data_IF_509335977357
#
_entry.id   IF_509335977357
#
_cell.length_a   1.000
_cell.length_b   1.000
_cell.length_c   1.000
_cell.angle_alpha   90.00
_cell.angle_beta   90.00
_cell.angle_gamma   90.00
#
_symmetry.space_group_name_H-M   'P 1'
#
loop_
_entity.id
_entity.type
_entity.pdbx_description
1 polymer ?
#
# COMPACT_ATOMS: atom_id res chain seq x y z
N UNK A 1 -22.44 -0.02 -1.23
CA UNK A 1 -22.02 1.43 -1.11
C UNK A 1 -21.22 1.32 -0.32
N UNK A 2 -21.62 1.13 1.28
CA UNK A 2 -20.55 1.61 2.64
C UNK A 2 -19.13 0.95 2.16
N UNK A 3 -19.27 -0.24 1.76
CA UNK A 3 -17.59 -0.83 1.63
C UNK A 3 -16.80 -0.43 0.49
N UNK A 4 -17.65 -0.09 -0.78
CA UNK A 4 -17.01 0.79 -1.75
C UNK A 4 -16.47 2.06 -1.21
N UNK A 5 -16.98 3.14 -0.14
CA UNK A 5 -16.51 4.31 0.31
C UNK A 5 -15.56 4.26 1.41
N UNK A 6 -15.48 2.91 2.37
CA UNK A 6 -14.81 2.84 2.83
C UNK A 6 -13.25 2.58 2.20
N UNK A 7 -13.43 1.81 1.37
CA UNK A 7 -12.24 1.14 0.65
C UNK A 7 -11.71 2.38 -0.48
N UNK A 8 -12.25 3.07 -0.67
CA UNK A 8 -12.05 4.26 -1.64
C UNK A 8 -11.49 5.48 -0.95
N UNK A 9 -11.75 5.87 -0.06
CA UNK A 9 -11.62 6.56 1.42
C UNK A 9 -10.44 6.32 2.06
N UNK A 10 -9.95 4.84 2.17
CA UNK A 10 -8.55 4.30 1.96
C UNK A 10 -7.01 4.36 1.34
N UNK A 11 -7.93 4.14 0.13
CA UNK A 11 -7.18 4.71 -1.19
C UNK A 11 -6.58 5.96 -1.14
N UNK A 12 -7.86 7.19 -1.26
CA UNK A 12 -7.72 8.67 -1.07
C UNK A 12 -6.59 8.74 0.10
N UNK A 13 -6.81 8.01 1.37
CA UNK A 13 -5.27 8.32 2.31
C UNK A 13 -4.36 7.75 2.02
N UNK A 14 -4.13 6.66 1.55
CA UNK A 14 -3.02 5.96 0.82
C UNK A 14 -2.31 6.81 -0.09
N UNK A 15 -3.00 7.36 -0.93
CA UNK A 15 -2.68 8.26 -1.71
C UNK A 15 -2.30 9.66 -1.48
N UNK A 16 -2.81 10.64 -0.42
CA UNK A 16 -2.70 11.36 0.65
C UNK A 16 -1.03 11.39 1.30
N UNK A 17 -1.20 10.50 2.19
CA UNK A 17 0.46 9.48 3.00
C UNK A 17 1.06 9.83 1.99
N UNK A 18 1.22 9.20 1.08
CA UNK A 18 2.68 9.07 -0.03
C UNK A 18 2.58 10.42 -0.61
N UNK A 19 1.87 11.21 -1.01
CA UNK A 19 1.92 12.73 -1.71
C UNK A 19 2.48 13.58 -0.51
N UNK A 20 1.62 13.66 0.91
CA UNK A 20 2.30 14.53 1.60
C UNK A 20 3.90 14.08 1.97
N UNK A 21 4.39 13.04 2.40
CA UNK A 21 4.94 12.32 2.82
C UNK A 21 6.40 12.66 1.62
N UNK A 22 5.99 12.55 0.62
CA UNK A 22 7.25 12.88 -0.40
C UNK A 22 7.47 14.39 -0.94
N UNK A 23 6.20 14.66 -1.41
CA UNK A 23 6.03 16.18 -1.83
C UNK A 23 6.37 17.59 -1.63
N UNK A 24 7.15 18.48 -1.70
CA UNK A 24 7.53 18.70 -2.97
C UNK A 24 8.34 17.66 -3.29
N UNK A 25 8.57 17.40 -4.34
CA UNK A 25 10.19 17.06 -4.95
C UNK A 25 11.15 18.33 -5.47
N UNK A 26 12.29 18.23 -4.96
CA UNK A 26 13.24 19.57 -5.25
C UNK A 26 13.88 19.12 -6.63
N UNK A 27 13.87 20.35 -7.34
CA UNK A 27 14.65 20.24 -9.19
C UNK A 27 16.19 20.11 -8.42
N UNK A 28 15.96 18.90 -9.57
CA UNK A 28 17.72 18.13 -9.60
C UNK A 28 18.78 18.89 -9.29
N UNK A 29 18.91 20.12 -10.19
CA UNK A 29 20.14 20.84 -10.46
C UNK A 29 20.14 21.98 -9.12
N UNK A 30 19.26 22.02 -7.80
CA UNK A 30 19.12 23.00 -6.90
C UNK A 30 18.99 21.81 -5.47
N UNK A 31 18.86 21.05 -5.68
CA UNK A 31 19.28 19.73 -4.63
C UNK A 31 19.92 19.85 -3.94
N UNK A 32 19.84 20.55 -2.69
CA UNK A 32 20.56 19.91 -1.28
C UNK A 32 20.41 19.09 0.12
N UNK A 33 21.66 18.42 -0.39
CA UNK A 33 21.80 16.93 0.90
C UNK A 33 21.06 17.39 2.39
N UNK A 34 19.70 16.39 2.51
CA UNK A 34 19.42 16.90 4.10
C UNK A 34 20.52 16.18 4.91
N UNK A 35 20.62 16.44 6.47
CA UNK A 35 21.07 15.56 7.57
C UNK A 35 20.09 14.24 7.88
N UNK A 36 20.90 13.46 8.59
CA UNK A 36 20.36 12.58 9.67
C UNK A 36 19.81 12.93 10.46
N UNK A 37 18.65 12.65 11.28
CA UNK A 37 18.31 12.71 12.16
C UNK A 37 18.49 11.38 13.48
N UNK A 38 19.11 11.05 14.38
CA UNK A 38 19.36 9.82 14.38
C UNK A 38 18.90 9.49 15.83
N UNK A 39 18.90 10.54 16.64
CA UNK A 39 18.40 10.48 18.38
C UNK A 39 17.02 10.36 18.43
N UNK A 40 16.35 9.59 18.94
CA UNK A 40 15.52 9.28 19.52
C UNK A 40 15.05 10.58 20.72
N UNK A 41 13.87 10.85 20.53
CA UNK A 41 13.20 11.78 21.34
C UNK A 41 13.79 13.22 20.95
N UNK A 42 14.71 13.61 20.42
CA UNK A 42 15.44 15.07 20.02
C UNK A 42 14.35 15.97 20.14
N UNK A 43 13.07 15.82 19.42
CA UNK A 43 11.63 16.64 19.35
C UNK A 43 11.60 17.38 21.08
N UNK A 44 11.89 16.19 22.11
CA UNK A 44 11.58 16.80 23.34
C UNK A 44 12.58 18.09 23.34
N UNK A 45 13.93 18.33 23.06
CA UNK A 45 14.97 19.24 23.19
C UNK A 45 14.75 20.37 22.26
N UNK A 46 14.19 20.15 21.07
CA UNK A 46 13.64 20.94 20.10
C UNK A 46 11.98 21.74 20.84
N UNK A 47 11.98 20.91 21.86
CA UNK A 47 10.40 21.37 21.94
C UNK A 47 10.24 22.58 23.53
N UNK A 48 11.80 22.23 23.84
CA UNK A 48 12.40 22.91 25.17
C UNK A 48 13.36 23.91 24.67
N UNK A 49 13.89 23.97 23.32
CA UNK A 49 14.98 25.18 23.32
C UNK A 49 13.79 26.13 22.44
N UNK A 50 12.29 25.69 22.13
CA UNK A 50 11.88 26.95 21.02
C UNK A 50 11.07 28.04 22.52
N UNK A 51 11.07 29.21 22.43
CA UNK A 51 10.39 29.89 23.19
C UNK A 51 9.07 30.04 23.64
N UNK A 52 8.66 28.92 24.62
CA UNK A 52 6.83 29.29 25.04
C UNK A 52 6.80 30.37 26.36
N UNK A 53 6.18 31.36 25.71
CA UNK A 53 5.11 32.18 26.68
C UNK A 53 3.87 32.20 27.36
N UNK A 54 3.35 31.46 26.25
CA UNK A 54 1.99 30.73 26.18
C UNK A 54 1.48 29.38 25.81
N UNK A 55 0.95 28.86 26.14
CA UNK A 55 0.11 27.91 25.76
C UNK A 55 -0.55 28.06 24.29
N UNK A 56 -0.84 29.09 24.06
CA UNK A 56 -0.96 29.11 22.38
C UNK A 56 0.17 28.92 21.45
N UNK A 57 1.54 29.64 22.12
CA UNK A 57 2.83 29.14 21.48
C UNK A 57 3.38 28.01 21.41
N UNK A 58 3.00 27.24 22.79
CA UNK A 58 3.78 25.73 22.89
C UNK A 58 2.69 24.77 21.63
N UNK A 59 1.50 25.14 21.61
CA UNK A 59 0.77 24.69 20.84
C UNK A 59 0.81 25.16 19.20
N UNK A 60 1.84 25.91 18.89
CA UNK A 60 2.39 26.60 17.66
C UNK A 60 3.91 25.62 17.36
N UNK A 61 4.69 25.26 18.73
CA UNK A 61 5.92 24.76 18.20
C UNK A 61 5.75 23.54 17.34
N UNK A 62 6.97 24.46 16.00
CA UNK A 62 7.03 23.21 14.39
C UNK A 62 7.41 21.82 15.08
N UNK A 63 7.87 21.28 16.44
CA UNK A 63 8.33 19.95 16.64
C UNK A 63 7.07 19.26 17.64
N UNK A 64 5.88 20.01 18.24
CA UNK A 64 4.78 19.36 18.21
C UNK A 64 4.42 19.31 17.45
N UNK A 65 3.52 20.37 16.50
CA UNK A 65 2.93 20.13 15.90
C UNK A 65 3.58 18.84 14.33
N UNK A 66 4.46 18.61 14.38
CA UNK A 66 5.48 17.58 13.70
C UNK A 66 5.33 16.29 13.98
N UNK A 67 5.00 16.39 15.44
CA UNK A 67 5.12 14.94 15.93
C UNK A 67 3.33 15.05 16.27
N UNK A 68 2.53 15.39 16.27
CA UNK A 68 0.94 15.77 16.34
C UNK A 68 0.30 15.31 15.07
N UNK A 69 1.10 15.85 13.72
CA UNK A 69 0.42 15.68 12.54
C UNK A 69 0.69 14.31 12.15
N UNK A 70 2.76 13.55 12.31
CA UNK A 70 2.38 12.26 12.18
C UNK A 70 1.96 11.30 12.53
N UNK A 71 1.52 11.52 14.11
CA UNK A 71 0.94 10.24 14.66
C UNK A 71 -0.65 10.33 13.76
N UNK A 72 -0.97 11.98 13.91
CA UNK A 72 -2.87 11.85 13.46
C UNK A 72 -2.77 11.14 11.93
N UNK A 73 -0.94 11.37 11.44
CA UNK A 73 -1.60 11.05 9.78
C UNK A 73 -1.45 9.20 9.33
N UNK A 74 -0.84 8.42 10.50
CA UNK A 74 -0.62 7.02 10.67
C UNK A 74 -2.32 6.56 11.49
N UNK A 75 -2.49 7.25 12.30
CA UNK A 75 -4.25 6.80 12.86
C UNK A 75 -5.02 6.43 12.12
N UNK A 76 -5.15 6.57 10.83
CA UNK A 76 -6.72 6.08 10.31
C UNK A 76 -5.60 4.58 9.76
N UNK A 77 -4.85 4.79 9.50
CA UNK A 77 -3.85 3.60 8.87
C UNK A 77 -4.27 2.23 9.97
N UNK A 78 -3.72 2.44 11.28
CA UNK A 78 -3.64 1.57 12.57
C UNK A 78 -5.65 0.87 12.86
N UNK A 79 -6.50 2.36 12.95
CA UNK A 79 -7.64 1.99 12.64
C UNK A 79 -8.15 1.04 11.30
N UNK A 80 -7.76 1.36 10.38
CA UNK A 80 -8.51 1.05 9.14
C UNK A 80 -8.19 -0.64 9.20
N UNK A 81 -6.96 -0.76 9.69
CA UNK A 81 -6.33 -1.88 9.67
C UNK A 81 -6.26 -3.20 10.50
N UNK A 82 -7.51 -2.32 11.78
CA UNK A 82 -7.58 -2.92 12.40
C UNK A 82 -9.29 -3.63 12.28
N UNK A 83 -9.63 -2.53 11.90
CA UNK A 83 -11.31 -2.32 11.74
C UNK A 83 -11.71 -3.43 10.57
N UNK A 84 -11.57 -2.92 10.07
CA UNK A 84 -11.83 -3.14 8.32
C UNK A 84 -11.02 -4.81 8.04
N UNK A 85 -9.68 -5.02 7.95
CA UNK A 85 -9.11 -5.80 8.14
C UNK A 85 -9.08 -7.06 9.20
N UNK A 86 -9.17 -6.80 10.57
CA UNK A 86 -9.18 -7.32 11.32
C UNK A 86 -7.94 -7.84 12.10
N UNK A 87 -6.78 -7.75 11.84
CA UNK A 87 -5.60 -7.58 12.26
C UNK A 87 -5.00 -7.37 13.60
N UNK A 88 -4.56 -7.91 14.72
CA UNK A 88 -4.12 -7.73 15.66
C UNK A 88 -3.77 -6.18 15.80
N UNK A 89 -3.54 -5.67 17.17
CA UNK A 89 -2.81 -4.02 17.36
C UNK A 89 -1.40 -4.76 16.89
N UNK A 90 -0.88 -5.63 17.35
CA UNK A 90 0.40 -5.91 17.38
C UNK A 90 0.79 -5.51 15.70
N UNK A 91 -0.16 -6.56 14.78
CA UNK A 91 0.29 -6.74 14.03
C UNK A 91 -0.36 -5.70 13.21
N UNK A 92 -0.90 -4.47 13.41
CA UNK A 92 -1.52 -3.11 12.91
C UNK A 92 -0.14 -2.43 12.95
N UNK A 93 0.21 -2.50 14.36
CA UNK A 93 1.49 -1.49 14.91
C UNK A 93 2.68 -1.54 13.83
N UNK A 94 2.96 -2.71 13.65
CA UNK A 94 4.01 -3.33 13.05
C UNK A 94 4.44 -2.99 11.74
N UNK A 95 2.86 -2.80 10.64
CA UNK A 95 2.65 -2.61 9.28
C UNK A 95 2.65 -0.96 9.86
N UNK A 96 2.05 -0.45 10.40
CA UNK A 96 2.23 1.18 10.38
C UNK A 96 3.78 1.46 10.65
N UNK A 97 4.78 0.90 11.36
CA UNK A 97 5.95 0.77 11.27
C UNK A 97 6.74 0.96 10.33
N UNK A 98 6.20 -0.78 9.77
CA UNK A 98 7.63 -0.64 8.15
C UNK A 98 6.84 0.15 7.17
N UNK A 99 5.55 0.56 7.24
CA UNK A 99 5.14 1.59 6.23
C UNK A 99 6.00 3.63 6.27
N UNK A 100 6.10 3.65 7.77
CA UNK A 100 6.83 4.83 8.01
C UNK A 100 8.67 4.35 7.95
N UNK A 101 8.77 3.18 7.77
CA UNK A 101 10.17 3.27 7.84
C UNK A 101 10.56 2.70 5.96
N UNK A 102 9.76 2.77 5.24
CA UNK A 102 9.54 2.91 3.95
C UNK A 102 9.75 4.22 3.50
N UNK A 103 8.89 5.11 3.87
CA UNK A 103 8.93 6.44 3.84
C UNK A 103 9.94 7.27 3.74
N UNK A 104 10.22 6.98 5.34
CA UNK A 104 11.83 7.53 5.62
C UNK A 104 12.81 6.86 4.77
N UNK A 105 13.07 6.10 4.24
CA UNK A 105 14.14 5.48 3.60
C UNK A 105 14.24 5.04 2.08
N UNK A 106 12.80 5.99 1.45
CA UNK A 106 12.83 6.24 0.24
C UNK A 106 12.93 7.95 0.32
N UNK A 107 12.40 9.01 1.15
CA UNK A 107 13.35 10.07 1.26
C UNK A 107 15.16 10.09 2.08
N UNK A 108 15.59 9.41 2.59
CA UNK A 108 16.69 8.73 3.07
C UNK A 108 17.76 8.44 1.60
N UNK A 109 17.20 7.77 0.60
CA UNK A 109 17.84 7.34 -0.36
C UNK A 109 18.09 8.16 -1.57
N UNK A 110 17.08 9.25 -1.58
CA UNK A 110 16.97 10.32 -2.81
C UNK A 110 15.55 9.68 -3.31
N UNK A 111 14.92 9.54 -3.11
CA UNK A 111 13.74 8.49 -3.74
C UNK A 111 14.55 7.03 -4.71
N UNK A 112 14.81 6.20 -3.72
CA UNK A 112 15.93 5.08 -4.27
C UNK A 112 16.80 5.45 -5.28
N UNK A 113 17.87 6.58 -5.40
CA UNK A 113 18.81 7.06 -6.40
C UNK A 113 18.09 8.11 -7.52
N UNK A 114 17.14 8.20 -7.16
CA UNK A 114 16.61 9.49 -8.78
C UNK A 114 17.14 10.65 -8.13
N UNK A 115 17.43 10.69 -7.12
CA UNK A 115 18.32 12.23 -6.89
C UNK A 115 19.44 11.67 -5.90
N UNK A 116 20.63 12.58 -5.80
CA UNK A 116 21.74 12.06 -5.48
C UNK A 116 22.14 11.81 -4.36
N UNK A 117 21.13 12.55 -3.00
CA UNK A 117 21.14 11.92 -1.96
C UNK A 117 19.87 12.57 -1.09
N UNK A 118 19.88 12.51 0.01
CA UNK A 118 18.33 12.56 0.77
C UNK A 118 17.85 14.13 0.51
N UNK A 119 17.01 14.26 0.10
CA UNK A 119 15.92 15.37 -0.20
C UNK A 119 15.54 15.91 1.29
N UNK A 120 15.13 15.23 1.91
CA UNK A 120 14.55 15.75 3.28
C UNK A 120 15.21 14.61 4.56
N UNK A 121 14.83 15.65 5.67
CA UNK A 121 15.60 14.99 6.74
C UNK A 121 14.86 13.93 7.37
N UNK A 122 16.07 12.77 7.45
CA UNK A 122 15.44 11.32 7.67
C UNK A 122 15.54 11.46 9.42
N UNK A 123 14.39 11.39 9.92
CA UNK A 123 13.85 11.35 11.38
C UNK A 123 13.82 10.14 12.33
N UNK A 124 14.46 9.83 12.72
CA UNK A 124 13.51 9.03 13.50
C UNK A 124 12.71 9.27 14.47
N UNK A 125 12.24 10.42 15.42
CA UNK A 125 10.97 10.56 15.75
C UNK A 125 9.72 10.76 14.90
N UNK A 126 10.33 10.95 13.87
CA UNK A 126 9.00 10.54 12.70
C UNK A 126 8.74 8.93 12.91
N UNK A 127 9.74 7.97 12.87
CA UNK A 127 9.35 6.92 12.97
C UNK A 127 8.20 6.37 14.36
N UNK A 128 8.90 6.88 15.37
CA UNK A 128 8.13 6.67 16.13
C UNK A 128 6.56 7.54 16.12
N UNK A 129 6.64 8.67 16.25
CA UNK A 129 5.29 9.13 15.96
C UNK A 129 4.50 8.72 14.80
N UNK A 130 4.56 8.33 13.48
CA UNK A 130 3.95 7.41 13.00
C UNK A 130 3.93 6.26 13.36
N UNK A 131 4.34 5.46 13.99
CA UNK A 131 4.41 4.19 14.30
C UNK A 131 2.95 3.98 15.89
N UNK A 132 3.43 5.47 16.40
CA UNK A 132 2.49 5.64 17.39
C UNK A 132 1.47 6.31 17.04
N UNK A 133 0.67 6.70 16.18
CA UNK A 133 -0.13 7.08 15.20
C UNK A 133 -0.96 5.43 15.18
N UNK A 134 -0.27 4.60 14.86
CA UNK A 134 -0.72 3.35 13.98
C UNK A 134 -1.26 2.72 15.17
N UNK A 135 -0.87 2.60 16.36
CA UNK A 135 -0.72 1.86 17.86
C UNK A 135 -2.22 2.05 18.05
N UNK A 136 -2.08 3.77 18.36
CA UNK A 136 -3.01 4.87 18.74
C UNK A 136 -4.64 4.37 17.90
N UNK A 137 -4.10 4.25 16.68
CA UNK A 137 -6.05 3.84 15.64
C UNK A 137 -6.07 2.52 15.49
N UNK A 138 -5.49 1.21 16.09
CA UNK A 138 -5.68 0.59 16.36
C UNK A 138 -6.40 0.43 17.99
N UNK A 139 -5.59 0.69 18.84
CA UNK A 139 -6.49 0.78 19.94
C UNK A 139 -7.87 1.32 19.85
N UNK A 140 -8.21 2.71 19.52
CA UNK A 140 -9.28 3.43 19.38
C UNK A 140 -10.23 2.08 18.73
N UNK A 141 -10.19 1.49 17.31
CA UNK A 141 -10.64 0.76 16.93
C UNK A 141 -11.24 -0.38 17.61
N UNK A 142 -10.45 -0.71 18.92
CA UNK A 142 -11.17 -1.88 19.77
C UNK A 142 -12.11 -0.98 20.45
N UNK A 143 -11.79 0.02 21.18
CA UNK A 143 -12.72 0.88 21.97
C UNK A 143 -13.89 1.25 21.23
N UNK A 144 -14.41 1.40 20.17
CA UNK A 144 -15.41 1.82 19.34
C UNK A 144 -15.73 0.60 18.70
N UNK A 145 -15.51 -0.55 18.64
CA UNK A 145 -16.31 -1.74 18.63
C UNK A 145 -17.45 -2.14 19.10
N UNK A 146 -17.52 -2.55 20.01
CA UNK A 146 -18.95 -2.22 20.63
C UNK A 146 -19.83 -1.51 20.67
N UNK A 147 -19.52 -0.29 19.85
CA UNK A 147 -20.14 0.73 19.54
C UNK A 147 -20.89 0.36 18.17
N UNK A 148 -19.82 0.49 17.35
CA UNK A 148 -20.08 0.26 15.88
C UNK A 148 -20.68 -0.98 15.35
N UNK A 149 -20.78 -2.34 16.46
CA UNK A 149 -21.22 -3.68 16.24
C UNK A 149 -22.94 -3.38 16.55
N UNK A 150 -23.16 -2.36 17.29
CA UNK A 150 -24.56 -2.18 18.00
C UNK A 150 -25.36 -1.24 16.89
N UNK A 151 -24.38 -0.75 15.79
CA UNK A 151 -25.09 0.07 14.66
C UNK A 151 -25.17 -0.56 13.35
N UNK A 152 -24.30 -1.63 13.36
CA UNK A 152 -24.05 -2.55 12.35
C UNK A 152 -25.18 -3.55 12.12
N UNK A 153 -26.00 -4.05 13.20
CA UNK A 153 -26.87 -4.90 13.45
C UNK A 153 -27.75 -4.92 12.32
N UNK A 154 -27.98 -3.54 11.96
CA UNK A 154 -28.94 -3.28 10.95
C UNK A 154 -27.86 -3.15 9.45
N UNK A 155 -27.16 -3.48 8.94
CA UNK A 155 -26.48 -3.93 7.78
C UNK A 155 -25.62 -4.96 7.36
N UNK A 156 -26.67 -5.95 7.59
CA UNK A 156 -26.01 -7.48 7.55
C UNK A 156 -24.49 -7.30 6.52
N UNK A 157 -23.36 -7.80 6.64
CA UNK A 157 -22.42 -8.33 6.37
C UNK A 157 -22.83 -9.67 5.91
N UNK A 158 -23.39 -9.65 4.36
CA UNK A 158 -23.89 -10.82 4.05
C UNK A 158 -24.78 -10.97 2.83
N UNK A 159 -25.37 -9.76 2.11
CA UNK A 159 -25.86 -10.25 1.29
C UNK A 159 -24.96 -9.60 0.02
N UNK A 160 -25.04 -10.51 -1.02
CA UNK A 160 -23.91 -10.26 -2.45
C UNK A 160 -24.40 -8.77 -3.14
N UNK A 161 -23.35 -8.00 -3.39
CA UNK A 161 -23.57 -7.34 -3.87
C UNK A 161 -23.42 -6.41 -5.49
N UNK A 162 -24.05 -5.83 -6.62
CA UNK A 162 -23.50 -6.46 -7.78
C UNK A 162 -22.09 -5.61 -7.47
N UNK A 163 -21.20 -6.34 -8.91
CA UNK A 163 -19.78 -5.42 -9.39
C UNK A 163 -19.91 -4.44 -10.25
N UNK A 164 -19.40 -3.48 -9.77
CA UNK A 164 -19.74 -2.30 -10.46
C UNK A 164 -17.95 -2.39 -11.28
N UNK A 165 -18.31 -0.90 -12.32
CA UNK A 165 -16.84 -0.71 -12.71
C UNK A 165 -15.68 0.09 -11.91
N UNK A 166 -16.60 0.84 -10.69
CA UNK A 166 -15.80 1.33 -9.65
C UNK A 166 -14.96 0.32 -8.79
N UNK A 167 -15.85 -1.12 -8.25
CA UNK A 167 -14.95 -1.93 -7.53
C UNK A 167 -14.47 -2.79 -8.06
N UNK A 168 -14.43 -3.15 -9.12
CA UNK A 168 -13.03 -3.12 -9.84
C UNK A 168 -12.37 -2.59 -10.23
N UNK A 169 -12.17 -1.83 -10.55
CA UNK A 169 -11.34 0.11 -10.69
C UNK A 169 -10.63 -0.23 -8.95
N UNK A 170 -11.33 -0.12 -8.42
CA UNK A 170 -10.88 0.03 -6.92
C UNK A 170 -9.84 -1.67 -7.13
N UNK A 171 -10.21 -2.71 -6.88
CA UNK A 171 -9.64 -3.66 -6.61
C UNK A 171 -7.96 -3.69 -7.95
N UNK A 172 -8.33 -3.42 -8.61
CA UNK A 172 -7.18 -2.79 -9.84
C UNK A 172 -5.79 -1.96 -9.03
N UNK A 173 -6.31 -1.25 -8.58
CA UNK A 173 -5.65 0.07 -7.60
C UNK A 173 -5.03 -0.78 -6.55
N UNK A 174 -5.64 -1.74 -5.80
CA UNK A 174 -5.46 -2.38 -4.35
C UNK A 174 -4.45 -2.66 -4.77
N UNK A 175 -4.20 -3.93 -6.35
CA UNK A 175 -3.61 -4.99 -6.52
C UNK A 175 -2.03 -4.13 -7.22
N UNK A 176 -2.28 -2.76 -8.03
CA UNK A 176 -1.37 -1.72 -8.29
C UNK A 176 -0.51 -1.51 -6.93
N UNK A 177 -0.81 -0.85 -6.11
CA UNK A 177 -0.39 -0.47 -4.83
C UNK A 177 0.47 -1.48 -3.68
N UNK A 178 0.06 -2.58 -4.04
CA UNK A 178 0.18 -4.04 -2.98
C UNK A 178 1.67 -4.16 -4.16
N UNK A 179 1.93 -3.91 -5.28
CA UNK A 179 2.98 -4.48 -5.67
C UNK A 179 3.48 -3.52 -5.73
N UNK A 180 3.24 -1.97 -6.11
CA UNK A 180 4.54 -0.85 -5.38
C UNK A 180 5.00 -1.03 -4.24
N UNK A 181 3.92 -1.45 -3.28
CA UNK A 181 4.66 -1.38 -1.64
C UNK A 181 5.55 -2.65 -1.41
N UNK A 182 5.48 -4.08 -2.21
CA UNK A 182 6.29 -5.04 -1.74
C UNK A 182 7.64 -4.85 -2.63
N UNK A 183 7.28 -4.40 -3.87
CA UNK A 183 8.70 -3.59 -4.47
C UNK A 183 9.58 -2.88 -4.15
N UNK A 184 8.91 -1.84 -2.81
CA UNK A 184 9.85 -1.03 -2.68
C UNK A 184 10.13 -2.01 -0.81
N UNK A 185 9.67 -2.18 -0.59
CA UNK A 185 9.79 -3.23 0.84
C UNK A 185 10.89 -4.25 0.41
N UNK A 186 10.96 -4.72 -0.91
CA UNK A 186 12.11 -5.48 -1.37
C UNK A 186 13.21 -4.79 -1.39
N UNK A 187 13.20 -3.52 -2.01
CA UNK A 187 14.17 -3.06 -2.50
C UNK A 187 15.23 -2.70 -1.48
N UNK A 188 14.39 -1.75 -0.42
CA UNK A 188 14.68 -1.55 1.32
C UNK A 188 15.46 -3.04 1.54
N UNK A 189 15.14 -4.19 1.67
CA UNK A 189 15.61 -5.10 2.17
C UNK A 189 17.00 -5.39 1.83
N UNK A 190 16.87 -5.28 0.04
CA UNK A 190 18.03 -5.66 -0.73
C UNK A 190 19.41 -4.60 -0.39
N UNK A 191 18.71 -3.42 -0.89
CA UNK A 191 20.23 -2.47 -0.05
C UNK A 191 20.64 -2.54 1.09
N UNK A 192 19.95 -2.95 2.21
CA UNK A 192 20.01 -2.76 3.86
C UNK A 192 21.05 -4.25 4.39
N UNK A 193 20.55 -5.42 3.04
CA UNK A 193 21.29 -6.57 3.33
C UNK A 193 22.84 -6.65 2.75
N UNK A 194 22.74 -5.42 1.19
CA UNK A 194 24.48 -5.22 0.95
C UNK A 194 25.29 -4.26 1.60
N UNK A 195 24.14 -3.33 2.09
CA UNK A 195 25.22 -2.43 3.20
C UNK A 195 25.41 -3.32 4.50
N UNK A 196 24.96 -3.92 5.01
CA UNK A 196 24.85 -4.34 6.35
C UNK A 196 25.82 -5.99 6.75
N UNK A 197 25.38 -6.77 5.69
CA UNK A 197 25.55 -8.14 5.36
C UNK A 197 26.79 -8.15 5.04
N UNK A 198 26.56 -7.58 3.97
CA UNK A 198 27.97 -8.01 2.98
C UNK A 198 28.98 -6.60 3.15
N UNK A 199 28.35 -5.50 3.78
CA UNK A 199 29.38 -4.96 4.26
C UNK A 199 29.91 -3.86 2.64
N UNK A 200 28.94 -3.49 1.91
CA UNK A 200 29.63 -3.08 0.62
C UNK A 200 28.70 -1.32 0.70
N UNK A 201 29.98 -0.59 0.32
CA UNK A 201 29.94 0.67 0.59
C UNK A 201 28.22 1.36 -0.02
N UNK A 202 28.04 2.44 0.64
CA UNK A 202 26.78 2.83 -0.19
C UNK A 202 26.96 3.49 -1.44
N UNK A 203 28.12 3.43 -1.83
CA UNK A 203 28.45 4.05 -3.29
C UNK A 203 28.52 2.63 -4.55
N UNK A 204 28.70 1.56 -3.52
CA UNK A 204 28.99 0.30 -4.49
C UNK A 204 28.04 -0.69 -4.46
N UNK A 205 26.83 0.19 -4.13
CA UNK A 205 25.77 -1.19 -4.34
C UNK A 205 25.49 -1.74 -5.79
N UNK A 206 25.39 -2.95 -5.06
CA UNK A 206 25.12 -3.73 -6.48
C UNK A 206 23.40 -2.94 -6.87
N UNK A 207 23.13 -2.41 -7.71
CA UNK A 207 21.73 -1.75 -8.46
C UNK A 207 21.15 -3.01 -9.57
N UNK A 208 21.80 -3.57 -9.65
CA UNK A 208 21.36 -5.12 -10.78
C UNK A 208 20.28 -5.83 -9.56
N UNK A 209 21.12 -6.32 -8.74
CA UNK A 209 20.54 -7.04 -7.68
C UNK A 209 19.42 -6.88 -7.26
N UNK A 210 19.47 -5.11 -6.50
CA UNK A 210 18.31 -4.73 -5.89
C UNK A 210 16.85 -4.82 -7.19
N UNK A 211 17.64 -4.41 -8.40
CA UNK A 211 16.63 -4.31 -9.31
C UNK A 211 15.58 -5.74 -9.56
N UNK A 212 16.67 -6.63 -9.50
CA UNK A 212 16.03 -7.94 -9.58
C UNK A 212 15.41 -8.75 -8.54
N UNK A 213 15.44 -8.45 -7.41
CA UNK A 213 15.28 -8.55 -6.11
C UNK A 213 13.50 -7.55 -6.08
N UNK A 214 13.35 -6.81 -6.73
CA UNK A 214 12.60 -5.28 -6.47
C UNK A 214 11.68 -5.93 -7.53
N UNK A 215 12.06 -6.29 -8.64
CA UNK A 215 10.65 -7.15 -9.75
C UNK A 215 10.70 -8.56 -9.16
N UNK A 216 11.16 -9.45 -8.62
CA UNK A 216 10.68 -10.88 -8.84
C UNK A 216 9.73 -10.88 -7.08
N UNK A 217 10.58 -10.31 -5.96
CA UNK A 217 9.64 -10.79 -5.20
C UNK A 217 8.17 -10.48 -4.85
N UNK A 218 7.23 -9.38 -5.73
CA UNK A 218 6.21 -8.57 -6.26
C UNK A 218 5.51 -9.85 -6.77
N UNK A 219 6.14 -10.30 -7.85
CA UNK A 219 5.95 -11.05 -9.20
C UNK A 219 5.57 -12.50 -8.29
N UNK A 220 6.41 -13.12 -7.67
CA UNK A 220 5.93 -14.38 -6.72
C UNK A 220 5.46 -14.43 -5.71
N UNK A 221 5.28 -13.37 -4.75
CA UNK A 221 4.14 -13.22 -4.03
C UNK A 221 2.88 -13.00 -4.48
N UNK A 222 2.27 -11.77 -5.85
CA UNK A 222 0.78 -11.89 -6.17
C UNK A 222 1.16 -13.41 -7.38
N UNK A 223 1.61 -13.90 -8.10
CA UNK A 223 1.67 -15.40 -8.74
C UNK A 223 1.30 -15.85 -7.25
N UNK A 224 1.72 -16.22 -6.80
CA UNK A 224 1.63 -17.59 -5.82
C UNK A 224 0.27 -17.45 -5.03
N UNK A 225 -0.20 -15.92 -4.34
CA UNK A 225 -1.17 -15.84 -3.85
C UNK A 225 -2.66 -16.20 -5.32
N UNK A 226 -2.41 -15.29 -5.89
CA UNK A 226 -3.08 -15.72 -7.77
C UNK A 226 -3.31 -17.35 -7.68
N UNK A 227 -1.98 -17.75 -8.20
CA UNK A 227 -2.58 -19.34 -8.12
C UNK A 227 -2.76 -20.45 -7.57
N UNK A 228 -2.93 -19.83 -6.05
CA UNK A 228 -3.34 -20.91 -4.98
C UNK A 228 -4.84 -20.58 -4.90
N UNK A 229 -5.49 -19.36 -4.70
CA UNK A 229 -6.74 -19.11 -4.52
C UNK A 229 -7.53 -18.64 -5.55
N UNK A 230 -6.82 -18.40 -6.68
CA UNK A 230 -7.99 -18.17 -8.02
C UNK A 230 -7.97 -16.50 -7.76
N UNK A 231 -7.53 -15.35 -6.80
CA UNK A 231 -7.55 -14.00 -6.26
C UNK A 231 -6.42 -13.38 -6.24
N UNK A 232 -5.94 -12.23 -6.91
CA UNK A 232 -5.27 -11.05 -6.36
C UNK A 232 -6.11 -10.27 -5.24
N UNK A 233 -4.49 -9.96 -4.53
CA UNK A 233 -5.01 -8.72 -3.39
C UNK A 233 -5.91 -8.23 -3.29
N UNK A 234 -6.01 -7.32 -4.74
CA UNK A 234 -7.47 -6.51 -4.89
C UNK A 234 -8.47 -7.11 -5.18
N UNK A 235 -8.75 -7.83 -5.26
CA UNK A 235 -9.94 -9.15 -6.19
C UNK A 235 -10.39 -9.65 -4.32
N UNK A 236 -9.19 -9.95 -3.27
CA UNK A 236 -9.77 -9.84 -2.25
C UNK A 236 -10.00 -8.81 -0.76
N UNK A 237 -9.58 -7.56 -1.45
CA UNK A 237 -9.72 -6.27 -0.67
C UNK A 237 -11.20 -6.02 -1.31
N UNK A 238 -12.12 -6.24 -2.41
CA UNK A 238 -13.02 -5.94 -2.88
C UNK A 238 -14.38 -7.04 -2.73
N UNK A 239 -13.59 -8.55 -2.02
CA UNK A 239 -14.60 -8.95 -2.45
C UNK A 239 -15.47 -9.77 -3.28
N UNK A 240 -14.36 -9.98 -4.54
CA UNK A 240 -14.37 -10.68 -5.64
C UNK A 240 -13.53 -11.88 -5.77
N UNK A 241 -14.73 -12.86 -6.24
CA UNK A 241 -13.90 -14.42 -6.83
C UNK A 241 -14.53 -14.80 -8.03
N UNK A 242 -13.27 -15.44 -8.24
CA UNK A 242 -13.85 -15.90 -10.09
C UNK A 242 -14.58 -17.20 -10.70
N UNK A 243 -15.26 -17.44 -11.15
CA UNK A 243 -16.25 -18.40 -11.64
C UNK A 243 -15.32 -18.77 -13.22
N UNK A 244 -14.75 -19.45 -13.21
CA UNK A 244 -13.77 -19.99 -14.65
C UNK A 244 -14.90 -21.46 -14.86
N UNK A 245 -14.74 -21.40 -16.39
CA UNK A 245 -15.32 -22.54 -16.98
C UNK A 245 -14.23 -23.25 -17.90
N UNK A 246 -13.08 -22.95 -17.41
CA UNK A 246 -11.93 -23.78 -18.46
C UNK A 246 -11.37 -24.68 -17.66
N UNK A 247 -11.24 -25.73 -17.69
CA UNK A 247 -10.84 -27.08 -16.81
C UNK A 247 -8.84 -27.23 -18.05
N UNK A 248 -7.97 -27.27 -17.38
CA UNK A 248 -7.40 -27.51 -15.78
C UNK A 248 -7.82 -26.17 -14.91
N UNK A 249 -8.12 -26.29 -13.81
CA UNK A 249 -8.31 -24.49 -12.87
C UNK A 249 -7.08 -23.73 -12.84
N UNK A 250 -5.78 -24.68 -12.89
CA UNK A 250 -4.63 -24.12 -13.09
C UNK A 250 -4.28 -23.09 -13.97
N UNK A 251 -4.82 -23.39 -15.21
CA UNK A 251 -4.65 -22.77 -16.61
C UNK A 251 -5.60 -22.04 -16.34
N UNK A 252 -7.13 -21.62 -16.09
CA UNK A 252 -7.61 -20.44 -15.84
C UNK A 252 -6.78 -19.57 -15.13
N UNK A 253 -6.33 -20.01 -13.81
CA UNK A 253 -5.43 -19.20 -12.85
C UNK A 253 -4.49 -18.26 -13.77
N UNK A 254 -3.92 -19.07 -14.29
CA UNK A 254 -2.49 -18.68 -15.19
C UNK A 254 -3.30 -17.32 -15.64
N UNK A 255 -3.93 -17.64 -16.66
CA UNK A 255 -4.42 -16.80 -17.19
C UNK A 255 -4.90 -15.56 -16.64
N UNK A 256 -5.69 -15.71 -15.88
CA UNK A 256 -6.13 -14.75 -14.71
C UNK A 256 -4.97 -13.39 -14.71
N UNK A 257 -4.05 -14.36 -13.71
CA UNK A 257 -2.70 -13.76 -13.75
C UNK A 257 -1.88 -12.89 -14.49
N UNK A 258 -1.60 -13.72 -15.85
CA UNK A 258 -1.30 -13.16 -17.22
C UNK A 258 -2.11 -11.87 -17.81
N UNK A 259 -3.29 -12.17 -17.44
CA UNK A 259 -4.51 -10.97 -18.39
C UNK A 259 -4.77 -9.76 -17.48
N UNK A 260 -3.44 -9.92 -15.90
CA UNK A 260 -3.86 -9.22 -15.10
C UNK A 260 -2.97 -8.37 -14.17
N UNK A 261 -2.78 -8.59 -13.15
CA UNK A 261 -1.49 -7.80 -12.50
C UNK A 261 -0.33 -8.42 -12.70
N UNK A 262 -0.53 -9.84 -13.28
CA UNK A 262 0.69 -10.70 -13.69
C UNK A 262 1.28 -9.76 -14.80
N UNK A 263 0.25 -9.93 -15.54
CA UNK A 263 0.85 -9.59 -17.22
C UNK A 263 1.64 -8.01 -16.76
N UNK A 264 0.34 -6.95 -16.56
CA UNK A 264 0.79 -5.39 -15.97
C UNK A 264 2.56 -5.55 -15.47
N UNK A 265 2.77 -6.63 -14.33
CA UNK A 265 4.31 -6.40 -13.64
C UNK A 265 4.87 -6.94 -14.73
N UNK A 266 5.18 -7.79 -15.47
CA UNK A 266 5.89 -8.49 -16.56
C UNK A 266 6.85 -7.33 -17.85
N UNK A 267 5.17 -6.76 -18.38
CA UNK A 267 5.55 -5.52 -19.38
C UNK A 267 6.37 -4.11 -18.35
N UNK A 268 5.82 -3.87 -17.15
CA UNK A 268 6.62 -3.24 -15.71
C UNK A 268 8.15 -3.33 -16.07
N UNK A 269 8.68 -4.25 -16.39
CA UNK A 269 10.12 -4.72 -15.90
C UNK A 269 10.88 -5.69 -17.29
N UNK A 270 10.06 -5.73 -18.07
CA UNK A 270 10.29 -6.17 -19.40
C UNK A 270 10.31 -5.44 -20.70
N UNK A 271 9.02 -4.65 -20.64
CA UNK A 271 8.70 -3.87 -22.01
C UNK A 271 8.00 -2.59 -21.79
N UNK A 272 8.39 -2.23 -21.07
CA UNK A 272 8.20 -0.37 -21.35
C UNK A 272 8.03 0.43 -22.13
N UNK A 273 7.24 1.16 -22.61
CA UNK A 273 5.95 1.96 -22.32
C UNK A 273 5.00 0.69 -22.16
N UNK A 274 5.01 -0.42 -22.85
CA UNK A 274 3.83 -1.42 -23.29
C UNK A 274 2.78 -1.61 -22.17
N UNK A 275 3.37 -1.53 -20.76
CA UNK A 275 2.50 -2.08 -19.60
C UNK A 275 1.31 -0.78 -19.89
N UNK A 276 1.21 0.64 -20.30
CA UNK A 276 0.62 1.63 -20.02
C UNK A 276 -0.34 1.33 -21.22
N UNK A 277 0.06 0.44 -22.50
CA UNK A 277 -0.74 0.22 -23.41
C UNK A 277 -2.18 -0.75 -22.52
N UNK A 278 -1.17 -1.88 -21.90
CA UNK A 278 -1.91 -3.25 -21.38
C UNK A 278 -2.95 -2.54 -19.85
N UNK A 279 -2.60 -1.41 -19.54
CA UNK A 279 -3.38 -1.19 -18.32
C UNK A 279 -4.79 -0.33 -19.05
N UNK A 280 -4.28 0.60 -20.05
CA UNK A 280 -5.20 0.91 -20.98
C UNK A 280 -6.31 0.00 -21.67
N UNK A 281 -5.91 -1.01 -22.38
CA UNK A 281 -6.32 -2.34 -22.63
C UNK A 281 -7.06 -2.86 -21.72
N UNK A 282 -6.89 -3.22 -20.30
CA UNK A 282 -7.55 -3.68 -19.13
C UNK A 282 -8.84 -2.62 -19.14
N UNK A 283 -8.55 -1.32 -19.08
CA UNK A 283 -9.78 -0.21 -18.45
C UNK A 283 -11.20 -0.70 -19.49
N UNK A 284 -10.76 -0.88 -21.06
CA UNK A 284 -11.26 -0.39 -21.96
C UNK A 284 -11.89 -1.86 -22.18
N UNK A 285 -11.49 -3.03 -21.54
CA UNK A 285 -11.88 -4.55 -21.74
C UNK A 285 -13.04 -4.42 -20.52
N UNK A 286 -12.78 -3.45 -19.44
CA UNK A 286 -13.74 -3.47 -18.02
C UNK A 286 -14.91 -2.70 -18.20
N UNK A 287 -14.60 -1.60 -19.18
CA UNK A 287 -15.87 -0.86 -19.92
C UNK A 287 -16.67 -1.16 -20.89
N UNK A 288 -16.02 -2.17 -21.63
CA UNK A 288 -16.79 -2.57 -22.81
C UNK A 288 -17.68 -4.31 -22.31
N UNK A 289 -17.21 -4.79 -21.45
CA UNK A 289 -17.87 -6.58 -20.88
C UNK A 289 -19.05 -5.58 -19.98
N UNK A 290 -20.13 -6.56 -20.36
CA UNK A 290 -20.98 -6.52 -19.34
C UNK A 290 -20.91 -6.70 -18.21
N UNK A 291 -20.30 -8.30 -17.93
CA UNK A 291 -20.21 -8.99 -16.98
C UNK A 291 -18.90 -8.37 -15.17
N UNK A 292 -18.32 -7.56 -16.67
CA UNK A 292 -17.47 -6.36 -16.19
C UNK A 292 -15.81 -7.62 -15.44
N UNK A 293 -15.57 -8.62 -16.14
CA UNK A 293 -14.79 -9.40 -16.10
C UNK A 293 -13.24 -8.48 -16.74
N UNK A 294 -13.56 -7.69 -18.05
CA UNK A 294 -11.93 -7.48 -18.38
C UNK A 294 -11.40 -8.66 -19.06
N UNK A 295 -10.29 -7.87 -19.53
CA UNK A 295 -9.37 -8.57 -20.30
C UNK A 295 -9.06 -10.16 -19.73
N UNK A 296 -9.31 -10.51 -18.38
CA UNK A 296 -9.36 -11.72 -17.79
C UNK A 296 -10.88 -12.52 -18.49
N UNK A 297 -11.36 -11.55 -18.16
CA UNK A 297 -13.36 -12.42 -18.40
C UNK A 297 -12.72 -12.83 -20.47
N UNK A 298 -12.18 -12.12 -21.01
CA UNK A 298 -12.29 -12.82 -22.38
C UNK A 298 -11.30 -13.54 -22.41
N UNK A 299 -10.26 -13.34 -22.20
CA UNK A 299 -9.21 -14.89 -22.30
C UNK A 299 -9.27 -15.75 -21.54
N UNK A 300 -9.35 -15.37 -20.13
CA UNK A 300 -9.51 -16.97 -19.44
C UNK A 300 -11.18 -17.52 -19.32
N UNK A 301 -11.88 -16.84 -19.70
CA UNK A 301 -13.59 -16.93 -19.76
C UNK A 301 -13.49 -16.92 -18.37
N UNK A 302 -13.42 -16.55 -17.90
CA UNK A 302 -13.58 -16.41 -16.23
C UNK A 302 -14.79 -15.23 -15.72
N UNK A 303 -16.25 -15.12 -15.24
CA UNK A 303 -16.57 -14.33 -14.97
C UNK A 303 -16.31 -13.90 -13.37
N UNK A 304 -16.31 -12.47 -12.71
CA UNK A 304 -16.18 -12.27 -11.65
C UNK A 304 -17.34 -12.34 -10.97
N UNK A 305 -17.38 -12.59 -9.30
CA UNK A 305 -18.46 -12.68 -8.74
C UNK A 305 -18.80 -12.12 -7.11
N UNK A 306 -19.10 -11.58 -6.47
CA UNK A 306 -19.21 -11.11 -5.38
C UNK A 306 -18.95 -12.78 -4.14
N UNK A 307 -17.84 -12.78 -3.23
CA UNK A 307 -17.54 -13.79 -2.78
C UNK A 307 -18.25 -14.30 -1.75
N UNK A 308 -19.39 -13.11 -1.60
CA UNK A 308 -20.54 -13.44 -0.53
C UNK A 308 -21.65 -14.57 -1.63
N UNK A 309 -22.03 -14.42 -2.71
CA UNK A 309 -22.78 -14.62 -3.33
C UNK A 309 -22.99 -17.03 -3.46
N UNK A 310 -24.23 -17.37 -3.11
CA UNK A 310 -23.93 -18.39 -3.07
C UNK A 310 -23.05 -19.21 -3.72
N UNK A 311 -22.39 -20.47 -3.58
CA UNK A 311 -21.30 -21.10 -4.91
C UNK A 311 -22.09 -22.12 -5.43
N UNK A 312 -22.54 -21.12 -6.81
CA UNK A 312 -23.15 -22.12 -7.80
C UNK A 312 -22.24 -22.79 -8.43
N UNK A 313 -21.17 -24.01 -7.59
CA UNK A 313 -20.57 -24.88 -8.16
C UNK A 313 -21.16 -26.16 -8.11
N UNK A 314 -21.39 -26.61 -9.14
CA UNK A 314 -22.06 -28.30 -9.42
C UNK A 314 -20.71 -29.03 -8.83
N UNK A 315 -21.05 -29.56 -8.15
CA UNK A 315 -19.80 -30.73 -8.07
C UNK A 315 -19.33 -31.44 -9.10
#
# INVERSE_FOLDING_TARGET
VTQTVVWAGFLVYGLALWTYTLLPLPVPEEIRCAPKQLRPLQFIDDVISYPTGSIGEFLRNPAIMQVALNVLLFFPLGFFLRFTLRRGVVATTAIGFVISLLIETTQLTGVWGIYPCAYRIFDVDDLLANTAGALLGGLCSLALRPWLARRDATVLPGKPTPITVWRRLLGMLCDAMVVWLTSALAGVISNAWQLYVLAIPATDLNQSVTSAVTVAVPLVLTAALTLATGRSAGDLAVLICWQSRIRPRLLARLLRYLCGVGGWQLLVAFASPLDWVFAAAGIVALLATTDRGGLPGIVARMRPVDSRAPSHDPL
#
